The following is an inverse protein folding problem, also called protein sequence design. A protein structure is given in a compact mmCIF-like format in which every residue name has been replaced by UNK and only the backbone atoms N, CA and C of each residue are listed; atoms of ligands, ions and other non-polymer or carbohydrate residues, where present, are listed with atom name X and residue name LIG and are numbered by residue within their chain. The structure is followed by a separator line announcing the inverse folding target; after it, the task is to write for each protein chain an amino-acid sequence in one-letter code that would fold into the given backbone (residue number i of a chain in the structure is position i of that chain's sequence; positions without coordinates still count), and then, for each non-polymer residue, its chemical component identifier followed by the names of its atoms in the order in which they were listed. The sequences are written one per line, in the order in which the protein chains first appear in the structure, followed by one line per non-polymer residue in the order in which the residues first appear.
data_IF_084582087747
#
_entry.id   IF_084582087747
#
_cell.length_a   1.000
_cell.length_b   1.000
_cell.length_c   1.000
_cell.angle_alpha   90.00
_cell.angle_beta   90.00
_cell.angle_gamma   90.00
#
_symmetry.space_group_name_H-M   'P 1'
#
loop_
_entity.id
_entity.type
_entity.pdbx_description
1 polymer ?
#
# COMPACT_ATOMS: atom_id res chain seq x y z
N UNK A 1 -1.23 2.96 -38.06
CA UNK A 1 -2.51 2.85 -37.08
C UNK A 1 -2.61 1.32 -36.75
N UNK A 2 -1.92 0.60 -36.26
CA UNK A 2 -2.90 -0.72 -35.94
C UNK A 2 -3.88 -1.11 -35.06
N UNK A 3 -5.17 -1.58 -35.71
CA UNK A 3 -6.46 -1.82 -35.06
C UNK A 3 -6.23 -2.50 -33.92
N UNK A 4 -6.43 -1.84 -32.80
CA UNK A 4 -6.99 -2.20 -31.74
C UNK A 4 -7.84 -3.57 -31.45
N UNK A 5 -7.47 -5.21 -31.81
CA UNK A 5 -8.36 -6.11 -31.56
C UNK A 5 -9.24 -6.11 -30.08
N UNK A 6 -10.09 -6.24 -30.27
CA UNK A 6 -10.53 -6.65 -28.96
C UNK A 6 -11.03 -7.57 -28.18
N UNK A 7 -10.45 -8.55 -27.01
CA UNK A 7 -10.33 -9.54 -26.29
C UNK A 7 -11.43 -10.37 -26.89
N UNK A 8 -12.96 -9.53 -26.63
CA UNK A 8 -14.11 -10.21 -26.74
C UNK A 8 -14.88 -9.30 -27.72
N UNK A 9 -15.00 -9.34 -28.85
CA UNK A 9 -15.76 -8.46 -29.98
C UNK A 9 -17.17 -8.70 -30.14
N UNK A 10 -17.91 -9.36 -29.41
CA UNK A 10 -19.27 -9.69 -28.91
C UNK A 10 -19.88 -8.52 -27.72
N UNK A 11 -18.90 -8.93 -26.75
CA UNK A 11 -19.11 -8.47 -25.72
C UNK A 11 -18.71 -7.17 -25.14
N UNK A 12 -20.07 -5.80 -25.08
CA UNK A 12 -19.58 -4.31 -24.52
C UNK A 12 -18.49 -4.41 -24.07
N UNK A 13 -17.29 -3.46 -24.32
CA UNK A 13 -16.33 -3.06 -23.62
C UNK A 13 -16.50 -2.24 -22.33
N UNK A 14 -17.19 -1.72 -22.01
CA UNK A 14 -17.42 -1.43 -20.28
C UNK A 14 -17.65 -3.05 -19.70
N UNK A 15 -18.59 -3.74 -20.21
CA UNK A 15 -18.75 -4.61 -19.13
C UNK A 15 -17.72 -5.76 -19.09
N UNK A 16 -16.60 -5.85 -19.88
CA UNK A 16 -15.49 -6.89 -19.72
C UNK A 16 -14.39 -5.96 -19.03
N UNK A 17 -14.21 -4.42 -19.06
CA UNK A 17 -14.06 -3.70 -17.93
C UNK A 17 -14.19 -4.09 -16.70
N UNK A 18 -15.57 -4.13 -16.40
CA UNK A 18 -16.06 -4.11 -15.27
C UNK A 18 -15.90 -5.46 -14.60
N UNK A 19 -16.02 -6.99 -15.42
CA UNK A 19 -15.40 -8.15 -14.92
C UNK A 19 -14.11 -7.77 -14.56
N UNK A 20 -13.13 -7.33 -15.10
CA UNK A 20 -11.83 -7.38 -14.97
C UNK A 20 -11.59 -6.95 -13.70
N UNK A 21 -11.99 -5.69 -13.54
CA UNK A 21 -11.82 -4.67 -12.15
C UNK A 21 -12.37 -5.07 -10.88
N UNK A 22 -13.76 -5.84 -11.32
CA UNK A 22 -14.71 -6.83 -9.95
C UNK A 22 -13.80 -7.76 -9.89
N UNK A 23 -13.15 -8.81 -10.59
CA UNK A 23 -11.81 -9.67 -10.54
C UNK A 23 -10.77 -9.26 -9.92
N UNK A 24 -10.00 -8.62 -10.32
CA UNK A 24 -8.67 -7.71 -9.23
C UNK A 24 -8.98 -7.16 -8.02
N UNK A 25 -10.32 -6.76 -7.79
CA UNK A 25 -10.70 -6.27 -6.58
C UNK A 25 -10.72 -7.23 -5.59
N UNK A 26 -11.45 -8.32 -5.74
CA UNK A 26 -11.86 -9.18 -5.06
C UNK A 26 -10.64 -10.46 -4.96
N UNK A 27 -9.70 -10.78 -5.83
CA UNK A 27 -8.71 -11.38 -5.82
C UNK A 27 -7.30 -10.80 -6.04
N UNK A 28 -6.75 -9.96 -5.04
CA UNK A 28 -5.71 -8.94 -5.32
C UNK A 28 -4.37 -9.69 -5.70
N UNK A 29 -4.25 -11.22 -5.87
CA UNK A 29 -2.95 -12.02 -5.81
C UNK A 29 -3.46 -12.60 -7.73
N UNK A 30 -4.48 -12.11 -8.40
CA UNK A 30 -4.96 -12.48 -9.43
C UNK A 30 -4.62 -10.97 -10.12
N UNK A 31 -4.73 -9.99 -9.41
CA UNK A 31 -4.83 -8.32 -10.21
C UNK A 31 -2.99 -8.53 -10.96
N UNK A 32 -2.44 -9.05 -10.31
CA UNK A 32 -0.85 -9.16 -11.09
C UNK A 32 -0.60 -9.65 -12.03
N UNK A 33 -1.55 -10.84 -12.69
CA UNK A 33 -1.97 -11.48 -13.53
C UNK A 33 -2.35 -11.16 -14.65
N UNK A 34 -3.41 -10.03 -14.65
CA UNK A 34 -4.28 -9.16 -15.00
C UNK A 34 -4.18 -8.11 -15.95
N UNK A 35 -3.07 -7.42 -15.12
CA UNK A 35 -1.99 -6.64 -15.54
C UNK A 35 -1.25 -6.99 -16.66
N UNK A 36 -0.84 -8.43 -17.17
CA UNK A 36 0.04 -9.07 -18.25
C UNK A 36 -0.61 -9.76 -19.03
N UNK A 37 -2.60 -9.64 -19.31
CA UNK A 37 -3.41 -10.07 -20.30
C UNK A 37 -2.90 -8.99 -21.63
N UNK A 38 -3.03 -7.79 -21.55
CA UNK A 38 -3.08 -6.76 -22.36
C UNK A 38 -2.59 -5.43 -22.09
N UNK A 39 -2.36 -4.39 -22.91
CA UNK A 39 -2.09 -3.31 -22.58
C UNK A 39 -3.58 -2.42 -22.11
N UNK A 40 -4.53 -2.20 -23.26
CA UNK A 40 -5.76 -1.98 -22.70
C UNK A 40 -6.59 -2.69 -20.78
N UNK A 41 -5.94 -3.95 -21.09
CA UNK A 41 -6.51 -4.31 -19.87
C UNK A 41 -5.88 -3.91 -17.96
N UNK A 42 -4.41 -3.70 -18.62
CA UNK A 42 -3.38 -3.28 -17.69
C UNK A 42 -3.74 -1.49 -18.00
N UNK A 43 -4.18 -0.38 -18.40
CA UNK A 43 -4.65 0.40 -17.93
C UNK A 43 -5.94 0.76 -17.27
N UNK A 44 -6.84 -0.36 -17.89
CA UNK A 44 -8.15 -0.40 -16.57
C UNK A 44 -8.22 -1.01 -14.87
N UNK A 45 -6.73 -2.38 -14.82
CA UNK A 45 -6.56 -3.22 -13.48
C UNK A 45 -5.91 -1.79 -12.69
N UNK A 46 -4.46 -1.20 -13.41
CA UNK A 46 -3.39 -0.53 -13.03
C UNK A 46 -4.49 0.32 -11.73
N UNK A 47 -5.33 0.97 -12.27
CA UNK A 47 -5.74 1.64 -11.02
C UNK A 47 -6.33 1.05 -9.18
N UNK A 48 -7.29 0.00 -9.99
CA UNK A 48 -7.51 -1.06 -9.00
C UNK A 48 -6.22 -1.88 -8.32
N UNK A 49 -5.52 -2.33 -8.56
CA UNK A 49 -4.04 -3.04 -8.17
C UNK A 49 -3.30 -1.95 -7.13
N UNK A 50 -3.07 -0.92 -7.53
CA UNK A 50 -2.42 -0.11 -6.79
C UNK A 50 -3.38 0.62 -5.57
N UNK A 51 -4.74 0.63 -5.54
CA UNK A 51 -5.78 1.25 -4.67
C UNK A 51 -5.30 0.73 -3.11
N UNK A 52 -4.80 -0.64 -3.00
CA UNK A 52 -4.61 -1.25 -1.39
C UNK A 52 -3.17 -1.68 -1.72
N UNK A 53 -1.82 -1.17 -1.18
CA UNK A 53 -0.94 -1.60 -1.48
C UNK A 53 -0.07 -2.25 0.24
N UNK A 54 0.06 -3.48 0.23
CA UNK A 54 0.76 -4.19 1.01
C UNK A 54 2.26 -4.20 1.07
N UNK A 55 3.43 -3.69 2.11
CA UNK A 55 4.23 -3.77 2.04
C UNK A 55 5.20 -4.73 2.88
N UNK A 56 5.57 -5.82 3.11
CA UNK A 56 6.19 -7.07 3.70
C UNK A 56 7.23 -7.54 3.14
N UNK A 57 7.91 -6.37 4.54
CA UNK A 57 10.02 -6.27 4.94
C UNK A 57 10.15 -5.37 4.33
N UNK A 58 11.54 -5.08 4.77
CA UNK A 58 12.28 -3.41 4.33
C UNK A 58 12.68 -3.91 2.77
N UNK A 59 12.46 -5.11 2.12
CA UNK A 59 13.08 -4.67 0.93
C UNK A 59 12.08 -4.74 -0.18
N UNK A 60 10.27 -4.88 0.25
CA UNK A 60 9.49 -5.13 -0.62
C UNK A 60 9.07 -3.47 0.03
N UNK A 61 9.57 -2.69 0.69
CA UNK A 61 9.42 -1.16 1.06
C UNK A 61 10.33 -0.54 0.23
N UNK A 62 11.20 -1.09 -0.04
CA UNK A 62 12.71 -0.25 -1.00
C UNK A 62 12.30 -0.55 -2.71
N UNK A 63 12.00 -1.49 -2.48
CA UNK A 63 11.25 -2.15 -4.40
C UNK A 63 10.23 0.05 -4.78
N UNK A 64 9.42 -0.80 -3.71
CA UNK A 64 8.31 -0.12 -3.92
C UNK A 64 8.89 1.96 -3.95
N UNK A 65 8.96 2.15 -2.51
CA UNK A 65 10.18 3.58 -2.84
C UNK A 65 10.77 3.66 -4.20
N UNK A 66 11.25 2.86 -4.34
CA UNK A 66 12.36 3.18 -6.37
C UNK A 66 11.72 2.94 -7.56
N UNK A 67 9.77 2.37 -7.28
CA UNK A 67 9.09 2.08 -8.10
C UNK A 67 8.24 3.77 -8.25
N UNK A 68 8.48 4.19 -7.47
CA UNK A 68 7.80 5.60 -7.16
C UNK A 68 8.95 6.61 -7.69
N UNK A 69 9.79 6.72 -7.48
CA UNK A 69 10.70 7.74 -8.09
C UNK A 69 11.20 7.55 -9.75
N UNK A 70 11.11 5.86 -9.71
CA UNK A 70 11.66 5.64 -11.79
C UNK A 70 9.73 6.25 -12.19
N UNK A 71 8.49 5.65 -11.69
CA UNK A 71 7.03 6.18 -12.77
C UNK A 71 6.72 7.79 -12.40
N UNK A 72 7.48 8.93 -11.50
CA UNK A 72 7.21 10.09 -11.41
C UNK A 72 6.40 10.01 -10.67
N UNK A 73 5.92 9.38 -9.47
CA UNK A 73 4.65 8.83 -8.35
C UNK A 73 3.69 8.90 -9.15
N UNK A 74 3.39 8.84 -11.14
CA UNK A 74 2.29 8.05 -11.25
C UNK A 74 1.09 7.35 -10.44
N UNK A 75 2.05 6.50 -9.48
CA UNK A 75 1.46 5.13 -9.17
C UNK A 75 0.96 5.56 -7.57
N UNK A 76 1.45 6.58 -6.66
CA UNK A 76 1.17 6.90 -5.61
C UNK A 76 -0.31 7.66 -5.75
N UNK A 77 -1.08 8.78 -6.97
CA UNK A 77 -1.91 9.06 -6.79
C UNK A 77 -3.31 8.09 -7.15
N UNK A 78 -2.62 6.86 -7.08
CA UNK A 78 -4.18 5.77 -6.98
C UNK A 78 -4.18 5.23 -6.02
N UNK A 79 -2.53 5.26 -5.52
CA UNK A 79 -2.56 4.38 -3.69
C UNK A 79 -3.82 4.98 -2.54
N UNK A 80 -4.83 4.49 -2.30
CA UNK A 80 -5.84 4.75 -0.99
C UNK A 80 -5.37 4.24 0.47
N UNK A 81 -4.85 3.41 0.15
CA UNK A 81 -4.36 2.23 1.12
C UNK A 81 -3.46 1.87 1.76
N UNK A 82 -2.18 2.09 2.29
CA UNK A 82 -0.65 1.92 2.49
C UNK A 82 -0.23 0.91 3.81
N UNK A 83 -0.06 -0.24 3.74
CA UNK A 83 0.27 -0.65 4.74
C UNK A 83 1.58 -1.60 4.74
N UNK A 84 2.18 -0.64 5.57
CA UNK A 84 3.80 -1.30 6.02
C UNK A 84 4.18 -2.06 7.40
N UNK A 85 4.65 -3.34 6.81
CA UNK A 85 5.10 -4.85 7.69
C UNK A 85 6.51 -4.54 7.51
N UNK A 86 7.17 -3.60 8.79
CA UNK A 86 8.86 -3.95 8.74
C UNK A 86 9.36 -4.96 9.25
N UNK A 87 9.03 -5.36 9.95
CA UNK A 87 9.05 -7.00 10.73
C UNK A 87 9.90 -6.92 12.05
N UNK A 88 10.93 -7.92 12.67
CA UNK A 88 11.52 -7.91 13.68
C UNK A 88 12.96 -6.93 13.67
N UNK A 89 13.21 -6.31 12.82
CA UNK A 89 14.27 -5.95 12.32
C UNK A 89 14.96 -5.07 11.90
N UNK A 90 14.01 -3.79 11.96
CA UNK A 90 13.62 -2.51 11.41
C UNK A 90 13.71 -1.83 12.92
N UNK A 91 14.62 -1.52 13.29
CA UNK A 91 15.16 -0.14 14.06
C UNK A 91 14.66 0.97 13.44
N UNK A 92 14.86 1.26 12.27
CA UNK A 92 14.81 2.29 11.20
C UNK A 92 13.84 2.86 10.77
N UNK A 93 12.47 2.69 11.27
CA UNK A 93 11.37 3.12 10.87
C UNK A 93 11.54 4.27 10.40
N UNK A 94 11.87 4.90 10.95
CA UNK A 94 11.89 7.00 10.16
C UNK A 94 12.82 7.04 9.09
N UNK A 95 13.58 5.99 9.09
CA UNK A 95 14.45 6.04 7.88
C UNK A 95 13.80 6.02 6.51
N UNK A 96 12.60 4.25 6.62
CA UNK A 96 11.65 4.60 5.88
C UNK A 96 10.45 5.22 5.54
N UNK A 97 9.93 6.38 6.65
CA UNK A 97 9.36 7.37 5.89
C UNK A 97 9.67 8.21 5.44
N UNK A 98 11.38 8.70 5.58
CA UNK A 98 12.09 9.63 5.11
C UNK A 98 12.01 9.30 3.47
N UNK A 99 12.36 8.48 3.53
CA UNK A 99 12.51 7.84 2.17
C UNK A 99 11.53 7.41 0.89
N UNK A 100 10.19 7.43 1.61
CA UNK A 100 9.01 7.74 0.65
C UNK A 100 8.26 9.14 0.56
N UNK A 101 8.31 9.33 -0.45
CA UNK A 101 7.74 10.38 -1.07
C UNK A 101 6.16 10.88 -0.66
N UNK A 102 6.00 10.75 1.03
CA UNK A 102 4.98 11.20 1.30
C UNK A 102 3.59 11.78 1.34
N UNK A 103 4.20 12.88 0.74
CA UNK A 103 3.44 14.15 -0.34
C UNK A 103 2.86 13.91 -1.00
N UNK A 104 3.56 12.95 -2.17
CA UNK A 104 3.29 12.58 -3.46
C UNK A 104 2.06 11.55 -3.72
N UNK A 105 1.19 10.54 -2.23
CA UNK A 105 0.36 10.55 -1.80
C UNK A 105 -1.14 11.33 -1.70
N UNK A 106 -1.53 11.92 -3.15
CA UNK A 106 -2.63 12.55 -3.05
C UNK A 106 -4.12 12.16 -2.44
N UNK A 107 -4.03 10.87 -2.58
CA UNK A 107 -5.59 10.18 -2.38
C UNK A 107 -4.96 8.95 -1.05
N UNK A 108 -4.04 9.00 -0.80
CA UNK A 108 -3.99 8.12 0.86
C UNK A 108 -4.59 8.20 1.46
N UNK A 109 -5.74 7.49 1.77
CA UNK A 109 -6.62 8.18 3.14
C UNK A 109 -6.32 7.08 4.23
N UNK A 110 -5.90 5.56 4.41
CA UNK A 110 -5.41 4.82 5.17
C UNK A 110 -3.91 4.23 5.38
N UNK A 111 -3.02 4.68 6.12
CA UNK A 111 -1.88 4.34 6.67
C UNK A 111 -1.60 3.64 7.61
N UNK A 112 -1.23 2.23 7.42
CA UNK A 112 -1.09 1.28 8.33
C UNK A 112 0.64 1.11 8.42
N UNK A 113 1.08 0.92 9.75
CA UNK A 113 2.61 0.99 10.06
C UNK A 113 2.89 -0.59 11.03
N UNK A 114 2.92 -1.46 11.18
CA UNK A 114 3.32 -2.52 11.59
C UNK A 114 4.96 -2.41 11.94
N UNK A 115 5.23 -2.14 12.89
CA UNK A 115 7.13 -2.97 13.42
C UNK A 115 6.93 -2.73 14.78
N UNK A 116 8.12 -3.80 15.07
CA UNK A 116 8.50 -4.42 16.27
C UNK A 116 9.08 -3.65 17.23
N UNK A 117 9.94 -2.45 17.00
CA UNK A 117 10.51 -1.50 17.67
C UNK A 117 10.10 -0.27 16.92
N UNK A 118 8.98 0.71 17.41
CA UNK A 118 8.81 1.97 17.00
C UNK A 118 10.17 3.00 18.33
N UNK A 119 10.95 2.60 18.03
CA UNK A 119 11.78 4.10 18.57
C UNK A 119 11.81 5.14 17.76
N UNK A 120 10.40 5.86 18.16
CA UNK A 120 10.13 7.19 17.51
C UNK A 120 10.90 8.55 18.21
N UNK A 121 12.25 8.29 18.09
CA UNK A 121 13.47 9.41 18.12
C UNK A 121 13.39 10.34 17.35
N UNK A 122 12.20 10.75 17.01
CA UNK A 122 12.00 11.62 16.47
C UNK A 122 10.57 11.83 15.80
N UNK A 123 9.72 11.68 17.50
CA UNK A 123 7.74 12.01 17.00
C UNK A 123 8.03 13.33 16.07
N UNK A 124 8.36 14.51 15.92
CA UNK A 124 8.45 15.58 15.22
C UNK A 124 8.98 15.32 13.63
N UNK A 125 9.44 14.37 13.21
CA UNK A 125 9.52 13.82 11.59
C UNK A 125 9.12 13.35 11.44
N UNK A 126 7.90 12.33 12.45
CA UNK A 126 6.66 11.56 12.02
C UNK A 126 5.62 12.22 12.19
N UNK A 127 5.26 12.94 12.65
CA UNK A 127 4.28 14.38 12.54
C UNK A 127 4.49 14.77 11.35
N UNK A 128 5.57 15.31 11.27
CA UNK A 128 5.41 16.20 9.86
C UNK A 128 5.43 15.29 8.48
N UNK A 129 5.62 14.22 8.90
CA UNK A 129 5.54 13.23 7.38
C UNK A 129 3.69 13.04 7.40
N UNK A 130 3.55 12.39 8.62
CA UNK A 130 1.90 12.52 8.78
C UNK A 130 1.16 13.87 8.47
N UNK A 131 1.27 15.08 8.49
CA UNK A 131 0.87 16.19 8.47
C UNK A 131 0.75 16.71 6.95
N UNK A 132 1.59 16.22 6.09
CA UNK A 132 1.60 16.08 4.67
C UNK A 132 0.54 15.13 3.90
N UNK A 133 -0.18 14.75 4.57
CA UNK A 133 -0.92 13.84 4.19
C UNK A 133 -2.43 14.14 4.33
N UNK A 134 -2.92 15.46 3.46
CA UNK A 134 -4.08 15.82 3.77
C UNK A 134 -5.18 15.11 3.62
N UNK A 135 -5.23 13.84 3.09
CA UNK A 135 -6.24 13.32 2.83
C UNK A 135 -6.24 11.74 4.22
N UNK A 136 -5.48 11.78 5.10
CA UNK A 136 -5.42 10.61 5.91
C UNK A 136 -6.73 10.85 6.98
N UNK A 137 -7.29 9.96 6.90
CA UNK A 137 -8.57 9.77 7.55
C UNK A 137 -8.21 8.91 8.82
N UNK A 138 -7.35 7.63 8.45
CA UNK A 138 -6.70 6.48 9.17
C UNK A 138 -5.23 6.60 9.82
N UNK A 139 -4.98 6.83 10.66
CA UNK A 139 -3.61 6.47 10.95
C UNK A 139 -3.60 4.93 12.42
N UNK A 140 -2.91 3.56 11.46
CA UNK A 140 -2.98 2.83 12.13
C UNK A 140 -1.29 2.46 12.71
N UNK A 141 -0.87 3.04 14.15
CA UNK A 141 0.53 2.38 14.23
C UNK A 141 1.04 1.70 15.50
N UNK A 142 1.19 0.21 14.96
CA UNK A 142 1.03 -0.75 16.01
C UNK A 142 2.68 -1.16 16.06
N UNK A 143 3.21 -0.73 17.02
CA UNK A 143 4.45 -1.17 18.02
C UNK A 143 4.02 -2.86 18.64
N UNK A 144 4.58 -4.02 18.11
CA UNK A 144 5.15 -4.78 19.26
C UNK A 144 5.78 -4.33 19.78
N UNK A 145 5.74 -4.41 21.68
CA UNK A 145 6.70 -4.10 22.66
C UNK A 145 7.95 -5.14 22.66
N UNK A 146 8.70 -4.86 22.20
CA UNK A 146 10.09 -5.24 22.80
C UNK A 146 9.83 -5.81 24.02
N UNK A 147 10.10 -7.00 24.68
CA UNK A 147 9.54 -7.15 26.32
C UNK A 147 10.97 -6.52 27.06
N UNK A 148 10.89 -4.96 26.92
CA UNK A 148 11.46 -4.64 27.92
C UNK A 148 10.76 -4.43 29.06
N UNK A 149 10.75 -4.54 30.08
CA UNK A 149 9.89 -5.16 31.83
C UNK A 149 10.07 -3.72 32.10
N UNK A 150 9.73 -2.46 31.38
CA UNK A 150 9.11 -0.88 31.52
C UNK A 150 7.54 -0.61 31.47
N UNK A 151 7.31 -0.61 32.59
CA UNK A 151 5.99 -0.24 32.40
C UNK A 151 5.48 1.17 31.82
N UNK A 152 5.33 1.28 30.18
CA UNK A 152 4.59 2.33 29.87
C UNK A 152 3.34 2.68 29.71
N UNK A 153 2.80 3.53 30.30
CA UNK A 153 1.69 3.09 30.59
C UNK A 153 0.51 4.10 29.39
N UNK A 154 -0.05 3.03 28.62
CA UNK A 154 -0.48 3.40 27.39
C UNK A 154 -2.28 3.31 27.39
N UNK A 155 -2.49 4.38 28.89
CA UNK A 155 -3.94 4.03 29.01
C UNK A 155 -4.36 5.78 27.95
N UNK A 156 -3.47 6.29 27.95
CA UNK A 156 -3.94 7.83 26.71
C UNK A 156 -3.40 7.64 25.95
N UNK A 157 -3.39 6.41 24.69
CA UNK A 157 -3.29 6.54 23.37
C UNK A 157 -4.46 5.38 23.28
N UNK A 158 -5.91 5.27 23.11
CA UNK A 158 -6.73 4.82 22.41
C UNK A 158 -6.81 5.30 20.95
N UNK A 159 -6.17 4.78 20.14
CA UNK A 159 -6.88 5.05 18.95
C UNK A 159 -7.83 3.66 18.55
N UNK A 160 -9.12 3.73 18.30
CA UNK A 160 -9.64 2.82 18.31
C UNK A 160 -9.25 1.65 17.09
N UNK A 161 -9.13 0.80 17.77
CA UNK A 161 -8.90 -0.28 17.01
C UNK A 161 -10.30 -1.21 16.26
N UNK A 162 -10.37 -1.16 14.66
CA UNK A 162 -11.61 -1.89 14.14
C UNK A 162 -11.52 -3.20 14.16
N UNK A 163 -11.77 -3.88 15.28
CA UNK A 163 -12.23 -5.31 15.91
C UNK A 163 -13.43 -5.41 14.39
N UNK A 164 -13.26 -6.37 13.31
CA UNK A 164 -14.30 -6.93 12.88
C UNK A 164 -13.66 -8.07 11.69
N UNK A 165 -13.32 -9.16 12.00
CA UNK A 165 -13.22 -10.59 10.84
C UNK A 165 -12.19 -9.70 9.67
N UNK A 166 -11.20 -9.97 9.91
CA UNK A 166 -9.65 -9.92 8.66
C UNK A 166 -9.23 -11.15 8.92
N UNK A 167 -9.27 -12.26 8.45
CA UNK A 167 -8.73 -13.12 7.48
C UNK A 167 -7.24 -12.18 7.19
N UNK A 168 -6.29 -12.91 7.34
CA UNK A 168 -4.94 -12.04 6.11
C UNK A 168 -5.44 -11.89 5.28
N UNK A 169 -5.45 -10.66 4.38
CA UNK A 169 -5.77 -10.75 2.82
C UNK A 169 -4.71 -11.56 2.28
N UNK A 170 -5.19 -12.58 0.88
CA UNK A 170 -4.18 -13.51 0.26
C UNK A 170 -3.37 -12.74 0.09
N UNK A 171 -1.87 -12.90 0.15
CA UNK A 171 -0.71 -12.31 -0.26
C UNK A 171 -0.32 -11.54 -1.63
N UNK A 172 -0.58 -10.57 -1.54
CA UNK A 172 -0.15 -9.47 -2.75
C UNK A 172 1.91 -9.71 -3.09
N UNK A 173 2.19 -10.61 -3.58
CA UNK A 173 3.60 -11.02 -3.89
C UNK A 173 4.16 -9.63 -5.15
N UNK A 174 4.70 -8.57 -4.69
CA UNK A 174 4.92 -7.37 -5.73
C UNK A 174 5.83 -8.39 -6.85
N UNK A 175 4.95 -8.32 -8.08
CA UNK A 175 6.09 -9.01 -8.89
C UNK A 175 7.12 -8.71 -9.33
N UNK A 176 8.28 -9.83 -8.86
CA UNK A 176 9.90 -9.44 -9.69
C UNK A 176 9.44 -9.05 -10.98
N UNK A 177 9.88 -7.67 -11.35
CA UNK A 177 10.04 -7.05 -12.84
C UNK A 177 11.52 -7.85 -13.18
N UNK A 178 11.69 -8.95 -13.84
CA UNK A 178 12.83 -9.60 -14.67
C UNK A 178 13.04 -9.34 -15.78
#
# INVERSE_FOLDING_TARGET
MAAVVQPFPELPVDLVRSVFEVAASTRPAEAAILLRVSRLVHAWIKPVAYRRVYLIGPTAYHFFAASLALTQNAASDTVQTLSIYLGRQSSRIIDYLHELPIASFTRLTHLTILASSLALHSVASFQRAIDALKQLTHLGVVGIPSQSRSRIDWSAQRIEATRRDARPPDLLMVPRYG
#
